data_IF_236113328203
#
_entry.id   IF_236113328203
#
_cell.length_a   1.000
_cell.length_b   1.000
_cell.length_c   1.000
_cell.angle_alpha   90.00
_cell.angle_beta   90.00
_cell.angle_gamma   90.00
#
_symmetry.space_group_name_H-M   'P 1'
#
loop_
_entity.id
_entity.type
_entity.pdbx_description
1 polymer ?
#
# COMPACT_ATOMS: atom_id res chain seq x y z
N UNK A 1 11.59 7.09 10.85
CA UNK A 1 11.42 7.94 9.43
C UNK A 1 10.62 8.87 9.99
N UNK A 2 10.36 9.84 8.73
CA UNK A 2 9.72 10.97 8.77
C UNK A 2 8.09 10.60 9.15
N UNK A 3 7.39 9.62 8.54
CA UNK A 3 6.62 8.95 8.72
C UNK A 3 6.08 8.76 10.18
N UNK A 4 7.09 8.08 10.84
CA UNK A 4 6.89 7.26 12.27
C UNK A 4 6.77 8.83 12.95
N UNK A 5 7.37 9.86 13.30
CA UNK A 5 7.50 10.85 13.71
C UNK A 5 5.97 11.90 13.89
N UNK A 6 5.54 11.55 12.54
CA UNK A 6 4.16 12.22 12.23
C UNK A 6 3.07 11.11 12.83
N UNK A 7 3.45 9.73 13.21
CA UNK A 7 2.50 9.01 14.18
C UNK A 7 2.71 9.36 15.33
N UNK A 8 4.02 9.54 15.99
CA UNK A 8 4.48 9.31 17.50
C UNK A 8 4.13 10.71 17.75
N UNK A 9 3.45 11.89 17.23
CA UNK A 9 3.90 13.20 17.67
C UNK A 9 2.05 13.14 17.19
N UNK A 10 0.84 12.52 17.03
CA UNK A 10 -0.81 12.40 17.15
C UNK A 10 -0.85 13.40 15.71
N UNK A 11 -0.38 13.28 14.64
CA UNK A 11 -0.73 13.76 13.37
C UNK A 11 -1.39 12.07 12.91
N UNK A 12 -2.34 12.23 12.40
CA UNK A 12 -2.65 10.44 11.88
C UNK A 12 -2.96 10.58 10.79
N UNK A 13 -1.89 9.56 9.67
CA UNK A 13 -1.86 9.17 8.60
C UNK A 13 -3.33 8.59 8.03
N UNK A 14 -3.50 9.65 6.71
CA UNK A 14 -5.07 9.17 6.26
C UNK A 14 -4.98 7.85 4.93
N UNK A 15 -5.82 7.84 4.31
CA UNK A 15 -5.88 6.88 3.02
C UNK A 15 -5.15 7.59 1.85
N UNK A 16 -4.76 8.82 1.88
CA UNK A 16 -4.30 9.69 1.00
C UNK A 16 -2.93 9.85 1.29
N UNK A 17 -2.52 9.81 2.39
CA UNK A 17 -1.05 9.50 3.06
C UNK A 17 -0.33 8.34 2.29
N UNK A 18 -1.01 7.13 2.83
CA UNK A 18 -0.54 6.32 2.59
C UNK A 18 -0.39 5.34 1.24
N UNK A 19 -1.59 5.77 0.43
CA UNK A 19 -1.31 5.73 -0.72
C UNK A 19 -0.25 6.05 -1.86
N UNK A 20 0.14 7.66 -1.06
CA UNK A 20 1.06 8.51 -1.41
C UNK A 20 2.31 7.43 -1.42
N UNK A 21 2.70 7.19 0.01
CA UNK A 21 3.89 6.79 0.49
C UNK A 21 4.31 5.30 -0.46
N UNK A 22 3.21 4.64 -0.47
CA UNK A 22 3.39 3.04 -1.44
C UNK A 22 3.34 3.33 -3.05
N UNK A 23 3.01 4.71 -3.18
CA UNK A 23 3.16 4.68 -4.59
C UNK A 23 4.85 5.30 -5.00
N UNK A 24 5.09 6.23 -3.98
CA UNK A 24 6.87 6.18 -3.67
C UNK A 24 7.89 5.44 -3.99
N UNK A 25 7.46 4.38 -2.87
CA UNK A 25 8.27 3.12 -2.28
C UNK A 25 8.26 2.43 -3.55
N UNK A 26 7.32 1.88 -4.03
CA UNK A 26 6.65 1.44 -5.43
C UNK A 26 7.64 1.93 -6.35
N UNK A 27 7.76 3.06 -7.15
CA UNK A 27 8.82 3.46 -7.91
C UNK A 27 10.13 3.78 -7.61
N UNK A 28 10.31 3.59 -6.46
CA UNK A 28 11.94 2.90 -6.28
C UNK A 28 12.30 1.59 -5.87
N UNK A 29 11.58 0.45 -6.24
CA UNK A 29 11.48 -0.90 -5.56
C UNK A 29 11.59 -1.46 -4.56
N UNK A 30 11.02 -0.46 -3.77
CA UNK A 30 10.89 -1.01 -2.30
C UNK A 30 9.59 -1.49 -1.92
N UNK A 31 9.41 -2.56 -2.64
CA UNK A 31 8.11 -3.30 -2.53
C UNK A 31 7.83 -3.95 -1.29
N UNK A 32 8.53 -4.53 -0.45
CA UNK A 32 8.17 -4.82 0.62
C UNK A 32 7.85 -4.00 1.93
N UNK A 33 8.32 -2.26 1.59
CA UNK A 33 7.90 -1.11 2.47
C UNK A 33 6.69 -0.81 2.23
N UNK A 34 6.19 -0.90 0.90
CA UNK A 34 5.13 -0.51 0.04
C UNK A 34 3.98 -1.48 0.69
N UNK A 35 3.79 -2.80 0.64
CA UNK A 35 3.29 -3.72 1.13
C UNK A 35 3.40 -3.78 2.87
N UNK A 36 4.24 -3.39 3.66
CA UNK A 36 4.11 -3.48 4.60
C UNK A 36 3.29 -1.96 5.28
N UNK A 37 2.79 -1.04 4.79
CA UNK A 37 2.12 0.53 4.84
C UNK A 37 0.26 -0.20 4.50
N UNK A 38 0.67 -1.18 3.61
CA UNK A 38 -0.80 -1.40 4.20
C UNK A 38 -1.54 -2.38 5.00
N UNK A 39 -0.96 -2.93 5.50
CA UNK A 39 -0.73 -3.67 7.07
C UNK A 39 -1.30 -2.40 8.01
N UNK A 40 0.40 -1.40 8.02
CA UNK A 40 -0.06 -0.41 9.26
C UNK A 40 -1.42 0.36 8.89
N UNK A 41 -1.61 0.84 7.61
CA UNK A 41 -3.01 1.02 7.08
C UNK A 41 -4.45 0.47 7.99
N UNK A 42 -4.71 -0.54 7.87
CA UNK A 42 -5.27 -1.76 8.70
C UNK A 42 -5.30 -1.65 9.92
N UNK A 43 -4.21 -1.91 10.78
CA UNK A 43 -4.11 -1.43 12.05
C UNK A 43 -4.00 0.23 12.54
N UNK A 44 -4.48 0.71 11.56
CA UNK A 44 -4.93 2.31 12.35
C UNK A 44 -6.12 2.50 11.30
N UNK A 45 -7.05 1.57 11.31
CA UNK A 45 -8.32 1.49 11.51
C UNK A 45 -8.77 2.51 9.56
N UNK A 46 -7.71 2.12 8.83
CA UNK A 46 -8.33 2.48 7.45
C UNK A 46 -8.83 1.13 6.48
N UNK A 47 -9.09 1.43 5.80
CA UNK A 47 -9.41 0.21 4.95
C UNK A 47 -8.90 -0.04 3.83
N UNK A 48 -8.37 -0.82 3.34
CA UNK A 48 -7.49 -1.16 1.83
C UNK A 48 -8.74 -0.67 1.20
N UNK A 49 -8.91 0.68 0.06
CA UNK A 49 -9.36 0.74 -0.98
C UNK A 49 -8.97 0.17 -2.42
N UNK A 50 -9.65 0.57 -3.64
CA UNK A 50 -9.44 0.44 -4.83
C UNK A 50 -8.18 0.81 -5.24
N UNK A 51 -7.70 2.08 -4.87
CA UNK A 51 -6.77 2.93 -4.91
C UNK A 51 -5.80 2.62 -4.39
N UNK A 52 -5.78 2.51 -2.91
CA UNK A 52 -4.33 1.17 -2.55
C UNK A 52 -4.17 -0.41 -3.43
N UNK A 53 -4.86 -0.94 -3.52
CA UNK A 53 -4.91 -1.88 -4.43
C UNK A 53 -4.04 -1.88 -5.87
N UNK A 54 -5.01 -0.91 -6.35
CA UNK A 54 -4.02 -0.23 -7.54
C UNK A 54 -2.86 -0.08 -7.74
N UNK A 55 -2.51 0.78 -7.02
CA UNK A 55 -1.10 1.44 -6.43
C UNK A 55 -0.07 0.28 -6.21
N UNK A 56 -0.97 -1.03 -5.50
CA UNK A 56 0.44 -2.27 -4.97
C UNK A 56 0.25 -3.08 -6.43
N UNK A 57 -0.68 -3.55 -6.96
CA UNK A 57 -0.86 -4.51 -8.65
C UNK A 57 0.15 -3.06 -9.43
N UNK A 58 0.17 -2.42 -9.65
CA UNK A 58 0.55 -1.49 -10.53
C UNK A 58 2.68 -1.54 -10.22
N UNK A 59 2.70 -1.45 -8.75
CA UNK A 59 3.87 -1.54 -8.42
C UNK A 59 4.79 -3.01 -8.93
N UNK A 60 3.85 -3.82 -8.15
CA UNK A 60 4.58 -5.46 -8.52
C UNK A 60 4.70 -5.49 -10.30
N UNK A 61 3.70 -5.44 -11.23
CA UNK A 61 3.78 -5.26 -12.67
C UNK A 61 5.19 -4.33 -13.17
N UNK A 62 5.51 -3.34 -12.39
CA UNK A 62 6.67 -3.03 -12.76
C UNK A 62 8.05 -3.36 -12.36
N UNK A 63 7.77 -4.02 -11.40
CA UNK A 63 9.03 -4.57 -10.85
C UNK A 63 8.93 -6.33 -11.13
N UNK A 64 7.68 -6.67 -12.39
CA UNK A 64 8.26 -7.94 -13.20
C UNK A 64 7.66 -9.19 -12.13
N UNK A 65 7.37 -8.82 -11.35
CA UNK A 65 6.16 -9.71 -9.98
C UNK A 65 4.38 -9.83 -10.41
N UNK A 66 4.21 -10.50 -11.36
CA UNK A 66 3.00 -10.41 -12.28
C UNK A 66 2.27 -11.49 -11.48
N UNK A 67 2.93 -12.31 -10.94
CA UNK A 67 1.83 -13.43 -10.05
C UNK A 67 1.27 -12.76 -9.08
N UNK A 68 2.48 -12.15 -7.87
CA UNK A 68 1.72 -11.83 -6.80
C UNK A 68 0.31 -10.35 -7.35
N UNK A 69 0.86 -9.99 -8.11
CA UNK A 69 -0.04 -8.66 -9.02
C UNK A 69 -1.92 -9.65 -9.10
N UNK A 70 -1.21 -10.96 -9.74
CA UNK A 70 -2.24 -11.67 -10.46
C UNK A 70 -3.17 -12.24 -9.48
N UNK A 71 -2.49 -12.95 -7.91
CA UNK A 71 -3.00 -13.02 -7.10
C UNK A 71 -4.03 -12.30 -5.81
N UNK A 72 -3.25 -10.47 -6.19
CA UNK A 72 -4.43 -9.81 -5.63
C UNK A 72 -5.39 -9.37 -6.22
N UNK A 73 -5.23 -8.98 -7.49
CA UNK A 73 -6.50 -8.88 -8.15
C UNK A 73 -7.33 -9.91 -7.92
N UNK A 74 -7.10 -11.58 -8.12
CA UNK A 74 -7.82 -12.52 -7.78
C UNK A 74 -8.96 -12.50 -6.69
N UNK A 75 -8.25 -11.88 -5.42
CA UNK A 75 -8.58 -12.01 -4.10
C UNK A 75 -9.80 -10.83 -3.59
N UNK A 76 -9.54 -9.89 -4.94
CA UNK A 76 -10.28 -8.52 -5.16
C UNK A 76 -11.87 -9.00 -5.83
N UNK A 77 -11.32 -9.46 -6.41
CA UNK A 77 -12.44 -10.09 -7.39
C UNK A 77 -13.45 -10.72 -6.69
N UNK A 78 -12.80 -11.95 -5.61
CA UNK A 78 -13.65 -12.90 -4.81
C UNK A 78 -14.31 -12.23 -3.48
N UNK A 79 -13.89 -10.71 -3.60
CA UNK A 79 -14.69 -10.13 -2.17
C UNK A 79 -16.00 -9.50 -2.78
N UNK A 80 -17.38 -10.20 -1.61
CA UNK A 80 -18.13 -9.58 -2.50
C UNK A 80 -18.94 -8.39 -2.30
#
# INVERSE_FOLDING_TARGET
>A
ALFDRMVETGCQPDVVTYTTLMNGLCREGRMLEAVALVDRMVENGHQPNIVTNRTIVNGMCKMGDTISALNLLRKMDKSP
#
